data_IF_697848897418
#
_entry.id   IF_697848897418
#
_cell.length_a   1.000
_cell.length_b   1.000
_cell.length_c   1.000
_cell.angle_alpha   90.00
_cell.angle_beta   90.00
_cell.angle_gamma   90.00
#
_symmetry.space_group_name_H-M   'P 1'
#
loop_
_entity.id
_entity.type
_entity.pdbx_description
1 polymer ?
#
# COMPACT_ATOMS: atom_id res chain seq x y z
N UNK A 1 11.98 -4.94 -23.35
CA UNK A 1 10.76 -3.46 -23.08
C UNK A 1 9.94 -3.15 -22.01
N UNK A 2 10.11 -2.67 -21.60
CA UNK A 2 9.13 -1.75 -20.55
C UNK A 2 8.54 -0.94 -20.81
N UNK A 3 6.95 -0.76 -20.86
CA UNK A 3 6.38 0.56 -20.84
C UNK A 3 5.11 0.27 -21.44
N UNK A 4 4.39 -0.91 -21.84
CA UNK A 4 2.79 -0.76 -22.07
C UNK A 4 2.05 -0.70 -20.90
N UNK A 5 2.04 -2.18 -20.31
CA UNK A 5 1.33 -2.98 -19.15
C UNK A 5 1.60 -2.05 -18.05
N UNK A 6 2.61 -1.73 -17.51
CA UNK A 6 3.18 -1.07 -16.63
C UNK A 6 2.25 0.38 -16.07
N UNK A 7 2.90 1.28 -17.12
CA UNK A 7 2.00 2.25 -17.35
C UNK A 7 0.71 2.22 -17.25
N UNK A 8 -0.24 1.66 -17.42
CA UNK A 8 -1.87 1.83 -17.81
C UNK A 8 -2.15 1.61 -16.05
N UNK A 9 -1.39 0.49 -15.76
CA UNK A 9 -1.92 -0.25 -14.66
C UNK A 9 -1.57 0.98 -13.30
N UNK A 10 -0.35 2.23 -13.56
CA UNK A 10 -0.49 3.41 -12.59
C UNK A 10 -1.95 4.38 -12.80
N UNK A 11 -2.46 4.34 -13.45
CA UNK A 11 -3.14 5.39 -13.60
C UNK A 11 -4.42 4.57 -13.22
N UNK A 12 -4.80 3.25 -12.44
CA UNK A 12 -5.90 2.93 -11.56
C UNK A 12 -5.57 2.12 -10.44
N UNK A 13 -4.98 2.87 -9.86
CA UNK A 13 -4.17 2.45 -8.65
C UNK A 13 -5.34 3.45 -7.96
N UNK A 14 -6.31 2.99 -6.83
CA UNK A 14 -6.73 3.77 -5.75
C UNK A 14 -6.49 3.59 -4.15
N UNK A 15 -6.12 2.27 -4.33
CA UNK A 15 -5.86 1.55 -3.10
C UNK A 15 -4.22 0.82 -3.03
N UNK A 16 -3.37 1.05 -2.32
CA UNK A 16 -1.85 0.22 -2.02
C UNK A 16 -1.49 -0.84 -1.37
N UNK A 17 -2.93 -1.13 -0.56
CA UNK A 17 -3.27 -2.44 0.05
C UNK A 17 -1.86 -2.94 1.43
N UNK A 18 -0.66 -2.60 0.88
CA UNK A 18 0.44 -3.16 1.67
C UNK A 18 1.80 -1.77 1.89
N UNK A 19 1.14 -1.31 2.75
CA UNK A 19 1.52 0.61 3.31
C UNK A 19 2.33 0.08 4.40
N UNK A 20 3.62 0.05 4.27
CA UNK A 20 4.39 -0.08 5.32
C UNK A 20 5.74 0.05 5.24
N UNK A 21 6.35 0.27 6.87
CA UNK A 21 7.74 0.98 6.50
C UNK A 21 8.16 0.24 5.67
N UNK A 22 8.62 -1.09 5.23
CA UNK A 22 9.40 -2.25 4.21
C UNK A 22 9.24 -1.46 2.48
N UNK A 23 7.81 -0.96 2.48
CA UNK A 23 7.54 -0.50 1.22
C UNK A 23 7.57 1.27 0.84
N UNK A 24 7.92 2.06 1.75
CA UNK A 24 8.30 3.19 2.06
C UNK A 24 9.84 3.16 1.73
N UNK A 25 10.52 4.43 0.94
CA UNK A 25 12.14 4.39 1.16
C UNK A 25 11.93 6.14 1.01
N UNK A 26 12.98 6.92 2.16
CA UNK A 26 13.19 7.90 1.81
C UNK A 26 13.95 8.24 0.55
N UNK A 27 13.40 9.37 -0.06
CA UNK A 27 14.78 10.08 -1.08
C UNK A 27 15.28 11.19 -0.93
N UNK A 28 15.75 11.82 -1.46
CA UNK A 28 16.59 12.95 -1.54
C UNK A 28 16.46 13.61 -2.70
N UNK A 29 15.63 14.64 -2.81
CA UNK A 29 15.38 15.20 -3.79
C UNK A 29 15.65 16.64 -3.81
N UNK A 30 16.85 17.37 -4.86
CA UNK A 30 16.50 19.34 -4.37
C UNK A 30 16.86 19.25 -2.87
N UNK A 31 17.87 18.77 -2.44
CA UNK A 31 17.82 18.88 -0.96
C UNK A 31 16.80 18.72 0.15
N UNK A 32 15.70 18.40 -0.41
CA UNK A 32 14.73 17.45 0.06
C UNK A 32 14.19 16.43 0.33
N UNK A 33 13.82 15.99 1.44
CA UNK A 33 13.57 14.68 1.80
C UNK A 33 12.18 14.42 1.58
N UNK A 34 12.15 13.27 0.68
CA UNK A 34 10.43 12.76 0.37
C UNK A 34 10.28 11.25 0.78
N UNK A 35 8.89 10.56 0.67
CA UNK A 35 8.96 9.57 1.12
C UNK A 35 8.34 9.14 -0.55
N UNK A 36 8.85 8.24 -0.79
CA UNK A 36 8.44 7.35 -2.46
C UNK A 36 8.03 6.29 -1.62
N UNK A 37 6.78 5.50 -2.20
CA UNK A 37 6.46 4.06 -2.17
C UNK A 37 6.79 3.03 -3.27
N UNK A 38 7.01 1.96 -2.86
CA UNK A 38 7.63 0.95 -3.76
C UNK A 38 7.18 -0.89 -3.56
N UNK A 39 6.82 -1.60 -4.38
CA UNK A 39 6.34 -3.03 -3.93
C UNK A 39 4.50 -2.38 -3.75
N UNK A 40 4.36 -2.80 -5.68
CA UNK A 40 2.89 -2.41 -6.31
C UNK A 40 1.81 -3.47 -6.60
N UNK A 41 2.47 -4.59 -5.89
CA UNK A 41 1.96 -6.00 -6.58
C UNK A 41 0.40 -6.35 -6.43
N UNK A 42 0.30 -5.12 -4.85
CA UNK A 42 -1.41 -5.62 -3.70
C UNK A 42 -1.95 -4.16 -4.75
N UNK A 43 -1.42 -3.61 -5.06
CA UNK A 43 -2.30 -2.28 -5.38
C UNK A 43 -3.78 -3.18 -6.20
N UNK A 44 -4.90 -2.08 -6.35
CA UNK A 44 -5.78 -1.97 -7.33
C UNK A 44 -6.52 -1.01 -6.86
N UNK A 45 -7.84 -1.43 -7.65
CA UNK A 45 -9.06 -0.24 -7.09
C UNK A 45 -10.14 -0.49 -5.92
N UNK A 46 -10.71 0.33 -5.55
CA UNK A 46 -11.09 0.11 -4.56
C UNK A 46 -12.93 -0.80 -4.84
N UNK A 47 -12.63 -1.32 -3.88
CA UNK A 47 -14.17 -2.12 -4.23
C UNK A 47 -14.33 -3.10 -4.95
N UNK A 48 -13.33 -3.49 -5.85
CA UNK A 48 -12.75 -4.10 -6.77
C UNK A 48 -11.84 -5.19 -6.58
N UNK A 49 -10.40 -5.02 -6.62
CA UNK A 49 -9.79 -5.75 -6.20
C UNK A 49 -9.42 -5.96 -4.97
N UNK A 50 -8.73 -6.87 -4.68
CA UNK A 50 -8.72 -7.95 -3.29
C UNK A 50 -7.17 -8.48 -2.78
N UNK A 51 -7.27 -8.16 -1.76
CA UNK A 51 -5.72 -8.78 -0.85
C UNK A 51 -5.34 -10.18 -1.29
N UNK A 52 -4.59 -10.85 -1.33
CA UNK A 52 -3.58 -12.06 -2.09
C UNK A 52 -4.67 -13.56 -1.04
N UNK A 53 -4.74 -14.58 -1.40
CA UNK A 53 -4.68 -15.43 -1.08
C UNK A 53 -3.67 -15.86 0.33
N UNK A 54 -2.78 -15.50 0.14
CA UNK A 54 -1.23 -16.04 0.73
C UNK A 54 -0.97 -14.80 1.40
N UNK A 55 -2.02 -13.52 1.69
CA UNK A 55 -1.28 -12.57 3.34
C UNK A 55 -1.03 -13.03 4.35
N UNK A 56 0.22 -12.93 4.87
CA UNK A 56 0.28 -12.97 6.17
C UNK A 56 -0.46 -12.50 7.27
N UNK A 57 -1.09 -13.11 8.15
CA UNK A 57 -1.58 -12.75 9.07
C UNK A 57 -1.24 -12.72 10.45
N UNK A 58 -0.09 -12.97 10.84
CA UNK A 58 0.49 -13.57 12.40
C UNK A 58 1.17 -12.45 12.85
N UNK A 59 1.95 -11.72 11.42
CA UNK A 59 3.42 -10.55 12.37
C UNK A 59 2.59 -9.34 11.98
N UNK A 60 1.47 -8.97 11.77
CA UNK A 60 1.27 -7.65 10.78
C UNK A 60 -0.21 -7.59 11.57
N UNK A 61 -0.16 -6.41 12.50
CA UNK A 61 -1.71 -5.86 12.75
C UNK A 61 -2.33 -4.97 11.41
N UNK A 62 -3.29 -5.89 10.52
CA UNK A 62 -4.12 -5.23 9.81
C UNK A 62 -5.27 -4.73 10.18
N UNK A 63 -5.95 -3.73 9.23
CA UNK A 63 -7.80 -3.78 9.53
C UNK A 63 -7.96 -5.15 10.39
N UNK A 64 -9.01 -4.86 11.29
CA UNK A 64 -9.90 -5.63 11.84
C UNK A 64 -10.76 -6.64 11.00
N UNK A 65 -11.08 -6.23 9.64
CA UNK A 65 -12.18 -6.79 8.66
C UNK A 65 -11.14 -7.14 7.53
N UNK A 66 -9.68 -7.14 7.67
CA UNK A 66 -9.07 -7.22 6.27
C UNK A 66 -8.22 -9.00 6.65
N UNK A 67 -8.81 -9.95 6.32
CA UNK A 67 -8.44 -10.85 5.40
C UNK A 67 -7.99 -11.49 4.25
N UNK A 68 -6.95 -12.55 4.23
CA UNK A 68 -6.62 -13.04 2.87
C UNK A 68 -8.34 -13.00 1.85
N UNK A 69 -8.27 -13.21 0.31
CA UNK A 69 -9.10 -12.39 -0.26
C UNK A 69 -10.31 -11.33 -0.09
N UNK A 70 -10.25 -10.63 0.89
CA UNK A 70 -11.06 -9.44 1.29
C UNK A 70 -10.74 -8.15 0.54
N UNK A 71 -11.91 -7.79 -0.29
CA UNK A 71 -11.89 -6.77 -0.88
C UNK A 71 -11.28 -4.88 -0.53
N UNK A 72 -10.43 -5.04 -1.66
CA UNK A 72 -9.98 -3.45 -1.39
C UNK A 72 -10.52 -2.49 -0.60
N UNK A 73 -10.30 -1.59 0.47
CA UNK A 73 -10.62 -0.87 0.96
C UNK A 73 -9.76 0.84 1.04
N UNK A 74 -10.34 1.80 0.40
CA UNK A 74 -9.14 2.84 0.47
C UNK A 74 -9.09 2.86 2.23
N UNK A 75 -10.69 3.02 3.06
CA UNK A 75 -10.15 3.11 4.50
C UNK A 75 -8.97 2.16 5.50
N UNK A 76 -9.02 1.08 4.36
CA UNK A 76 -7.53 0.38 5.00
C UNK A 76 -5.87 0.70 4.95
N UNK A 77 -6.31 1.31 3.80
CA UNK A 77 -4.61 2.27 3.44
C UNK A 77 -4.41 3.51 4.37
N UNK A 78 -5.92 4.23 4.58
CA UNK A 78 -5.75 5.21 5.94
C UNK A 78 -5.44 4.37 6.97
N UNK A 79 -5.93 3.47 7.56
CA UNK A 79 -5.41 2.43 9.32
C UNK A 79 -3.79 2.61 8.99
N UNK A 80 -3.46 1.99 7.92
CA UNK A 80 -2.06 2.06 7.65
C UNK A 80 -1.29 3.16 8.20
N UNK A 81 -2.25 3.99 7.30
CA UNK A 81 -1.38 5.21 7.56
C UNK A 81 -1.21 5.88 8.80
N UNK A 82 -2.40 5.88 9.51
CA UNK A 82 -2.30 6.70 11.21
C UNK A 82 -1.72 5.98 11.68
N UNK A 83 -1.38 4.11 11.71
CA UNK A 83 -0.56 3.35 12.22
C UNK A 83 0.73 3.78 12.24
N UNK A 84 0.80 3.80 11.16
CA UNK A 84 2.51 4.55 10.86
C UNK A 84 2.86 5.86 11.19
N UNK A 85 2.07 6.75 11.27
CA UNK A 85 1.99 8.31 12.41
C UNK A 85 2.16 7.98 13.49
N UNK A 86 1.62 6.79 14.45
CA UNK A 86 1.41 6.67 15.73
C UNK A 86 3.37 6.13 15.98
N UNK A 87 3.26 5.09 15.27
CA UNK A 87 5.00 4.86 15.23
C UNK A 87 6.12 5.85 14.74
N UNK A 88 5.61 6.79 14.25
CA UNK A 88 6.50 8.13 14.33
C UNK A 88 6.29 8.84 15.14
N UNK A 89 5.20 8.70 16.08
CA UNK A 89 4.97 10.10 17.15
C UNK A 89 4.61 11.25 16.00
N UNK A 90 4.02 11.15 15.02
CA UNK A 90 3.50 12.58 14.22
C UNK A 90 1.76 12.15 14.05
#
# INVERSE_FOLDING_TARGET
MPGGYQMIAMEYIEVFADLRPPNILVVTRDGKHRAMLIDFDWCGKDGIDTYPSSMNMDQITWPERVIPGTVLKKEDDKFMLDKLKYSLNL
#
